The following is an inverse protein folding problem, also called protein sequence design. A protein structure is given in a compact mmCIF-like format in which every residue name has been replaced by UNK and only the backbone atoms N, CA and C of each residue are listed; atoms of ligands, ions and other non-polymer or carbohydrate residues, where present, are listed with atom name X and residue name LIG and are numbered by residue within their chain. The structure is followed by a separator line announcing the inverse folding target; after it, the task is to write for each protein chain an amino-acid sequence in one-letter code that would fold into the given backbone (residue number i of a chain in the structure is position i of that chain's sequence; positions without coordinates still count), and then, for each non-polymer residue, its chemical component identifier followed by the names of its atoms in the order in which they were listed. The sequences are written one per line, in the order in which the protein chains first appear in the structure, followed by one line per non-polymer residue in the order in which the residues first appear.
data_IF_492895889498
#
_entry.id   IF_492895889498
#
_cell.length_a   1.000
_cell.length_b   1.000
_cell.length_c   1.000
_cell.angle_alpha   90.00
_cell.angle_beta   90.00
_cell.angle_gamma   90.00
#
_symmetry.space_group_name_H-M   'P 1'
#
loop_
_entity.id
_entity.type
_entity.pdbx_description
1 polymer ?
#
# COMPACT_ATOMS: atom_id res chain seq x y z
N UNK A 1 16.31 2.39 3.77
CA UNK A 1 15.32 4.05 3.20
C UNK A 1 13.75 3.73 2.78
N UNK A 2 13.09 4.45 4.07
CA UNK A 2 11.75 4.01 4.43
C UNK A 2 10.87 4.14 3.15
N UNK A 3 10.12 2.94 2.89
CA UNK A 3 9.16 3.26 1.41
C UNK A 3 8.32 3.52 1.26
N UNK A 4 7.47 4.45 0.35
CA UNK A 4 6.42 5.60 0.09
C UNK A 4 5.02 4.75 0.92
N UNK A 5 5.03 3.68 0.48
CA UNK A 5 3.63 3.28 1.06
C UNK A 5 3.92 3.56 2.70
N UNK A 6 4.79 2.64 3.12
CA UNK A 6 4.85 2.77 4.96
C UNK A 6 4.85 3.92 5.34
N UNK A 7 5.55 5.33 4.80
CA UNK A 7 5.34 6.27 5.27
C UNK A 7 4.24 6.87 5.24
N UNK A 8 3.46 6.61 4.00
CA UNK A 8 1.88 7.15 3.55
C UNK A 8 0.99 6.41 4.90
N UNK A 9 1.35 5.52 4.83
CA UNK A 9 0.22 4.38 6.30
C UNK A 9 0.82 5.12 7.66
N UNK A 10 1.85 5.45 7.69
CA UNK A 10 2.47 5.88 9.06
C UNK A 10 1.68 7.57 9.23
N UNK A 11 2.22 8.14 7.97
CA UNK A 11 1.46 9.63 7.85
C UNK A 11 -0.10 9.99 8.41
N UNK A 12 -0.82 9.09 7.73
CA UNK A 12 -2.31 8.45 8.13
C UNK A 12 -2.70 7.89 9.25
N UNK A 13 -2.00 7.45 9.67
CA UNK A 13 -1.96 6.67 11.32
C UNK A 13 -1.91 7.89 12.27
N UNK A 14 -0.85 8.88 11.88
CA UNK A 14 -0.43 9.75 13.01
C UNK A 14 -1.87 11.22 13.13
N UNK A 15 -2.91 10.80 11.97
CA UNK A 15 -4.07 11.86 11.72
C UNK A 15 -3.42 12.94 11.17
N UNK A 16 -2.16 12.56 10.12
CA UNK A 16 -1.70 13.79 8.97
C UNK A 16 -2.67 13.48 7.47
N UNK A 17 -3.11 14.43 7.17
CA UNK A 17 -3.30 14.51 5.92
C UNK A 17 -2.48 13.63 4.72
N UNK A 18 -2.34 12.64 4.07
CA UNK A 18 -1.67 12.13 3.25
C UNK A 18 -2.38 13.05 1.69
N UNK A 19 -1.27 13.22 0.74
CA UNK A 19 -1.97 13.55 0.04
C UNK A 19 -1.56 12.00 -1.31
N UNK A 20 -2.40 12.12 -1.95
CA UNK A 20 -2.73 10.88 -2.18
C UNK A 20 -3.12 10.95 -4.20
N UNK A 21 -2.75 10.30 -5.03
CA UNK A 21 -2.78 10.45 -6.74
C UNK A 21 -4.62 9.70 -6.77
N UNK A 22 -5.45 10.13 -5.97
CA UNK A 22 -7.19 10.01 -6.27
C UNK A 22 -7.53 8.78 -5.17
N UNK A 23 -8.96 8.98 -5.46
CA UNK A 23 -9.90 8.15 -4.59
C UNK A 23 -9.10 6.66 -4.42
N UNK A 24 -8.65 5.58 -5.18
CA UNK A 24 -8.93 4.24 -5.09
C UNK A 24 -7.24 4.50 -3.74
N UNK A 25 -6.46 5.45 -4.27
CA UNK A 25 -5.51 5.47 -3.29
C UNK A 25 -5.71 5.79 -1.87
N UNK A 26 -6.27 6.32 -1.97
CA UNK A 26 -6.49 6.80 -0.40
C UNK A 26 -8.11 5.60 0.38
N UNK A 27 -8.42 5.04 -0.40
CA UNK A 27 -9.03 3.94 0.21
C UNK A 27 -8.73 3.08 0.87
N UNK A 28 -7.17 2.16 -0.44
CA UNK A 28 -6.22 1.43 0.47
C UNK A 28 -5.52 1.81 1.09
N UNK A 29 -4.99 3.48 1.28
CA UNK A 29 -4.00 3.48 2.87
C UNK A 29 -4.77 3.70 3.86
N UNK A 30 -6.17 4.02 3.68
CA UNK A 30 -7.41 3.79 5.21
C UNK A 30 -7.14 2.50 5.60
N UNK A 31 -7.82 1.42 4.68
CA UNK A 31 -7.67 0.12 4.78
C UNK A 31 -6.91 -0.51 5.11
N UNK A 32 -4.90 -0.25 4.67
CA UNK A 32 -3.48 -0.79 5.48
C UNK A 32 -3.47 -0.03 6.62
N UNK A 33 -3.99 1.30 6.58
CA UNK A 33 -3.59 1.89 8.47
C UNK A 33 -4.26 1.39 9.58
N UNK A 34 -5.99 0.50 9.02
CA UNK A 34 -6.51 -0.07 9.94
C UNK A 34 -6.20 -1.63 10.10
N UNK A 35 -5.26 -2.44 9.19
CA UNK A 35 -4.98 -3.52 9.21
C UNK A 35 -3.32 -3.48 9.73
N UNK A 36 -2.71 -2.76 9.77
CA UNK A 36 -1.67 -2.27 10.80
C UNK A 36 -1.61 -1.64 11.98
N UNK A 37 -2.65 -0.96 12.18
CA UNK A 37 -2.97 -0.69 13.87
C UNK A 37 -3.51 -1.87 14.55
N UNK A 38 -4.66 -2.91 13.86
CA UNK A 38 -4.35 -3.76 14.52
C UNK A 38 -3.71 -4.93 14.85
N UNK A 39 -2.56 -5.08 13.56
CA UNK A 39 -1.17 -6.08 14.05
C UNK A 39 -0.18 -5.22 15.11
N UNK A 40 -0.35 -3.60 14.94
CA UNK A 40 0.32 -3.18 16.17
C UNK A 40 -0.17 -3.53 17.77
N UNK A 41 -1.36 -3.45 17.67
CA UNK A 41 -1.89 -4.03 19.22
C UNK A 41 -1.63 -5.46 19.76
N UNK A 42 -0.81 -5.75 20.24
CA UNK A 42 0.03 -6.48 21.01
C UNK A 42 1.67 -6.42 20.53
N UNK A 43 2.05 -5.43 19.72
CA UNK A 43 3.47 -5.17 19.77
C UNK A 43 4.13 -3.84 20.76
N UNK A 44 4.12 -3.93 22.15
CA UNK A 44 4.67 -2.75 22.68
C UNK A 44 5.40 -1.62 22.22
N UNK A 45 6.33 -1.76 21.11
CA UNK A 45 7.40 -0.89 20.52
C UNK A 45 6.66 -0.27 19.65
N UNK A 46 5.56 -0.90 19.18
CA UNK A 46 4.48 -0.53 17.80
C UNK A 46 3.69 0.29 18.83
N UNK A 47 3.32 0.07 19.72
CA UNK A 47 1.93 1.19 20.14
C UNK A 47 2.77 2.31 20.69
N UNK A 48 3.82 2.29 20.92
CA UNK A 48 4.51 3.54 22.03
C UNK A 48 4.76 4.17 20.23
N UNK A 49 5.25 4.27 19.86
CA UNK A 49 5.25 4.68 18.33
C UNK A 49 4.14 5.55 17.65
N UNK A 50 3.32 4.63 17.77
CA UNK A 50 1.95 4.81 17.05
C UNK A 50 1.24 6.24 18.27
N UNK A 51 1.22 5.77 19.59
CA UNK A 51 1.03 7.11 20.98
C UNK A 51 2.11 8.20 20.35
N UNK A 52 3.11 8.40 20.31
CA UNK A 52 3.95 9.27 19.98
C UNK A 52 3.65 9.93 18.63
N UNK A 53 3.56 9.87 17.64
CA UNK A 53 3.19 10.46 15.97
C UNK A 53 1.88 10.87 16.52
N UNK A 54 0.70 10.17 16.97
CA UNK A 54 -0.69 10.65 17.09
C UNK A 54 -0.76 11.75 18.06
N UNK A 55 0.44 11.84 19.08
CA UNK A 55 0.40 13.02 20.10
C UNK A 55 0.79 14.23 19.79
N UNK A 56 2.05 14.05 19.05
CA UNK A 56 2.99 14.95 18.53
C UNK A 56 3.70 14.84 16.97
N UNK A 57 2.87 14.60 15.54
CA UNK A 57 3.02 14.25 14.65
C UNK A 57 4.53 15.18 14.08
N UNK A 58 5.53 15.00 14.49
CA UNK A 58 6.84 15.55 13.57
C UNK A 58 7.41 14.83 13.04
N UNK A 59 8.17 14.77 11.74
CA UNK A 59 8.59 14.25 11.04
C UNK A 59 9.52 12.96 11.44
N UNK A 60 9.82 13.46 12.77
CA UNK A 60 10.89 12.35 13.21
C UNK A 60 10.20 10.85 13.41
N UNK A 61 9.08 11.38 14.67
CA UNK A 61 8.19 10.67 14.69
C UNK A 61 7.41 9.59 13.53
N UNK A 62 7.20 10.52 12.93
CA UNK A 62 6.22 9.54 11.38
C UNK A 62 7.01 8.44 11.20
N UNK A 63 8.79 9.10 10.68
CA UNK A 63 9.90 8.19 10.40
C UNK A 63 10.03 7.14 11.14
N UNK A 64 9.55 7.18 12.51
CA UNK A 64 9.91 5.89 13.47
C UNK A 64 8.76 5.13 13.52
N UNK A 65 7.76 5.39 13.57
CA UNK A 65 6.39 4.99 13.25
C UNK A 65 6.36 4.00 11.70
N UNK A 66 6.53 4.66 10.71
CA UNK A 66 7.09 4.07 9.54
C UNK A 66 7.90 2.74 9.76
N UNK A 67 9.46 3.23 10.31
CA UNK A 67 10.32 1.94 10.59
C UNK A 67 9.77 1.13 11.35
N UNK A 68 9.10 0.87 12.04
CA UNK A 68 8.13 -0.03 13.02
C UNK A 68 6.93 -0.88 11.93
N UNK A 69 6.62 -0.16 11.24
CA UNK A 69 5.61 -0.97 9.98
C UNK A 69 6.41 -1.45 9.25
N UNK A 70 7.46 -1.34 8.95
CA UNK A 70 8.64 -2.26 8.07
C UNK A 70 8.78 -3.21 8.86
N UNK A 71 9.33 -3.43 10.03
CA UNK A 71 9.35 -4.33 10.96
C UNK A 71 8.42 -5.35 10.84
N UNK A 72 6.91 -4.62 11.00
CA UNK A 72 6.11 -5.54 11.37
C UNK A 72 5.75 -6.22 9.61
N UNK A 73 6.42 -5.59 8.71
CA UNK A 73 5.86 -6.09 7.87
C UNK A 73 7.37 -7.38 7.26
N UNK A 74 8.11 -7.13 7.96
CA UNK A 74 9.50 -7.85 7.95
C UNK A 74 9.19 -9.16 8.56
N UNK A 75 8.58 -8.86 9.54
CA UNK A 75 8.43 -10.01 11.38
C UNK A 75 7.12 -11.00 10.20
N UNK A 76 5.99 -10.18 9.54
CA UNK A 76 5.55 -11.01 8.90
C UNK A 76 5.17 -11.20 7.10
N UNK A 77 6.09 -11.89 6.33
CA UNK A 77 5.72 -11.25 4.95
C UNK A 77 4.43 -11.94 4.51
N UNK A 78 3.56 -12.60 4.96
CA UNK A 78 2.32 -12.94 3.72
C UNK A 78 1.47 -11.30 4.21
N UNK A 79 1.57 -10.78 5.91
CA UNK A 79 0.83 -9.52 5.69
C UNK A 79 1.90 -8.10 4.97
N UNK A 80 3.09 -8.67 4.87
CA UNK A 80 3.89 -7.49 3.98
C UNK A 80 3.19 -7.77 2.44
N UNK A 81 3.31 -8.65 1.81
CA UNK A 81 2.87 -8.70 0.58
C UNK A 81 1.52 -8.60 0.20
N UNK A 82 0.58 -9.01 0.88
CA UNK A 82 -0.95 -8.78 1.14
C UNK A 82 -0.78 -7.11 0.95
N UNK A 83 -0.09 -6.46 1.62
CA UNK A 83 -0.18 -4.77 2.31
C UNK A 83 0.84 -4.33 0.54
N UNK A 84 1.53 -5.13 -0.09
CA UNK A 84 2.13 -4.42 -0.75
C UNK A 84 1.16 -4.55 -2.41
N UNK A 85 0.40 -5.62 -2.33
CA UNK A 85 -0.35 -5.93 -3.65
C UNK A 85 -1.80 -5.24 -3.30
N UNK A 86 -2.44 -4.83 -2.58
CA UNK A 86 -3.08 -3.77 -2.32
C UNK A 86 -3.01 -2.38 -2.78
N UNK A 87 -1.67 -1.53 -2.17
CA UNK A 87 -0.72 -0.79 -3.00
C UNK A 87 -0.61 -0.80 -3.82
N UNK A 88 -0.24 -1.27 -4.75
CA UNK A 88 0.20 -1.54 -6.28
C UNK A 88 -1.36 -1.65 -6.87
N UNK A 89 -2.30 -2.32 -6.64
CA UNK A 89 -3.52 -2.55 -6.92
C UNK A 89 -4.22 -0.77 -7.18
N UNK A 90 -4.37 -0.17 -5.86
CA UNK A 90 -4.59 0.98 -5.99
C UNK A 90 -3.79 2.06 -6.82
N UNK A 91 -2.82 1.85 -6.96
CA UNK A 91 -2.22 3.06 -7.77
C UNK A 91 -2.29 2.80 -9.17
N UNK A 92 -2.61 1.40 -9.87
CA UNK A 92 -2.63 0.57 -11.08
C UNK A 92 -4.38 1.15 -11.15
N UNK A 93 -5.42 1.26 -10.29
CA UNK A 93 -6.83 1.73 -10.44
C UNK A 93 -6.74 3.47 -10.70
N UNK A 94 -6.12 3.95 -9.92
CA UNK A 94 -6.06 5.49 -10.03
C UNK A 94 -5.26 5.71 -11.27
N UNK A 95 -4.16 5.03 -11.85
CA UNK A 95 -3.80 5.34 -13.14
C UNK A 95 -4.59 4.70 -14.52
N UNK A 96 -5.70 3.91 -13.97
CA UNK A 96 -6.41 3.86 -15.32
C UNK A 96 -7.45 4.68 -15.32
N UNK A 97 -8.16 5.37 -14.03
CA UNK A 97 -9.07 6.60 -14.08
C UNK A 97 -8.60 7.54 -14.56
N UNK A 98 -7.51 7.87 -15.17
CA UNK A 98 -6.76 8.86 -15.73
C UNK A 98 -6.31 8.41 -17.53
N UNK A 99 -7.21 7.86 -18.00
CA UNK A 99 -7.30 7.41 -19.45
C UNK A 99 -6.26 6.33 -19.82
N UNK A 100 -6.09 5.12 -19.02
CA UNK A 100 -5.23 4.12 -19.25
C UNK A 100 -5.97 3.04 -18.63
N UNK A 101 -6.24 1.97 -19.38
CA UNK A 101 -6.68 0.71 -19.30
C UNK A 101 -5.36 -0.24 -19.24
N UNK A 102 -5.58 -0.65 -17.46
CA UNK A 102 -4.22 -1.48 -17.07
C UNK A 102 -5.27 -3.14 -16.52
N UNK A 103 -4.59 -4.46 -17.17
CA UNK A 103 -4.88 -5.05 -17.01
C UNK A 103 -4.39 -5.62 -15.50
N UNK A 104 -4.95 -5.74 -14.68
CA UNK A 104 -4.22 -6.70 -13.27
C UNK A 104 -4.48 -7.93 -13.26
N UNK A 105 -3.47 -8.94 -13.73
CA UNK A 105 -3.69 -10.34 -13.89
C UNK A 105 -3.41 -11.18 -12.47
N UNK A 106 -3.53 -12.05 -11.54
CA UNK A 106 -3.73 -12.51 -10.19
C UNK A 106 -3.19 -14.29 -10.97
N UNK A 107 -2.16 -14.70 -11.17
CA UNK A 107 -2.12 -16.22 -11.80
C UNK A 107 -0.84 -16.60 -12.57
N UNK A 108 -0.34 -18.12 -11.87
CA UNK A 108 0.85 -18.19 -11.98
C UNK A 108 1.34 -18.16 -13.39
N UNK A 109 2.45 -17.58 -14.42
CA UNK A 109 2.57 -17.45 -15.42
C UNK A 109 3.02 -18.46 -16.32
N UNK A 110 3.23 -19.58 -16.97
CA UNK A 110 3.41 -20.38 -17.76
C UNK A 110 4.04 -19.63 -19.16
N UNK A 111 3.28 -18.59 -19.95
CA UNK A 111 4.16 -18.22 -21.45
C UNK A 111 2.74 -16.68 -21.25
N UNK A 112 3.64 -16.16 -21.12
CA UNK A 112 3.04 -14.64 -21.22
C UNK A 112 3.27 -13.80 -22.41
N UNK A 113 2.18 -13.66 -23.56
CA UNK A 113 2.06 -12.83 -24.99
C UNK A 113 1.33 -12.19 -24.30
N UNK A 114 1.82 -10.36 -24.48
CA UNK A 114 1.06 -9.50 -24.39
C UNK A 114 0.64 -8.58 -25.43
N UNK A 115 -0.23 -8.17 -25.90
CA UNK A 115 -0.81 -7.55 -26.89
C UNK A 115 -1.58 -6.07 -26.46
N UNK A 116 -0.67 -4.99 -27.09
CA UNK A 116 -1.04 -3.61 -26.78
C UNK A 116 -2.35 -2.70 -27.70
N UNK A 117 -2.70 -3.31 -28.75
CA UNK A 117 -3.96 -3.09 -29.63
C UNK A 117 -4.34 -4.22 -30.10
N UNK A 118 -5.94 -4.50 -30.22
CA UNK A 118 -6.84 -5.70 -31.13
C UNK A 118 -7.44 -4.54 -31.89
N UNK A 119 -7.10 -4.18 -32.94
CA UNK A 119 -8.63 -3.74 -33.89
C UNK A 119 -8.40 -5.12 -34.84
N UNK A 120 -9.53 -5.81 -34.65
CA UNK A 120 -9.85 -7.13 -35.50
C UNK A 120 -10.14 -8.51 -34.35
N UNK A 121 -10.50 -9.60 -35.21
CA UNK A 121 -10.53 -10.52 -34.90
C UNK A 121 -9.96 -11.58 -35.03
N UNK A 122 -9.31 -12.08 -33.08
CA UNK A 122 -8.07 -12.94 -33.07
C UNK A 122 -9.20 -14.04 -32.76
N UNK A 123 -8.72 -15.05 -33.77
CA UNK A 123 -8.58 -16.75 -33.47
C UNK A 123 -7.20 -17.14 -33.11
N UNK A 124 -7.91 -18.25 -32.08
CA UNK A 124 -6.58 -19.33 -31.10
C UNK A 124 -6.60 -20.17 -31.45
N UNK A 125 -5.99 -21.11 -32.13
CA UNK A 125 -5.98 -22.26 -31.99
C UNK A 125 -4.93 -23.26 -31.60
#
# INVERSE_FOLDING_TARGET
MTDPMTVAIATAMAGKAVEVAGEPVRAAVAELSRRVRERLRGSPSGDEALERATGDPTPERVATLASAIEHLMADDPGFGAEARNLWNQAQTNAAATGDGVVNVLNGQAGRVVQFRDVHGDVNIG
#
